data_IF_103151939786
#
_entry.id   IF_103151939786
#
_cell.length_a   1.000
_cell.length_b   1.000
_cell.length_c   1.000
_cell.angle_alpha   90.00
_cell.angle_beta   90.00
_cell.angle_gamma   90.00
#
_symmetry.space_group_name_H-M   'P 1'
#
loop_
_entity.id
_entity.type
_entity.pdbx_description
1 polymer ?
#
# COMPACT_ATOMS: atom_id res chain seq x y z
N UNK A 1 -6.68 17.74 -11.87
CA UNK A 1 -5.91 16.95 -10.51
C UNK A 1 -5.53 15.81 -10.41
N UNK A 2 -4.81 15.37 -9.50
CA UNK A 2 -4.07 13.90 -9.81
C UNK A 2 -5.41 13.17 -9.31
N UNK A 3 -5.70 12.18 -10.59
CA UNK A 3 -6.56 11.04 -10.24
C UNK A 3 -6.03 9.97 -9.01
N UNK A 4 -7.00 9.90 -7.98
CA UNK A 4 -6.59 9.11 -6.91
C UNK A 4 -6.20 7.81 -7.87
N UNK A 5 -5.46 6.78 -7.39
CA UNK A 5 -5.42 5.76 -7.85
C UNK A 5 -6.66 4.89 -7.44
N UNK A 6 -7.22 4.00 -8.27
CA UNK A 6 -8.59 3.49 -8.23
C UNK A 6 -8.21 1.94 -7.46
N UNK A 7 -7.44 1.39 -8.01
CA UNK A 7 -6.57 0.03 -7.79
C UNK A 7 -5.31 -0.37 -7.82
N UNK A 8 -5.12 -1.86 -7.34
CA UNK A 8 -3.33 -1.98 -7.42
C UNK A 8 -3.71 -3.00 -8.29
N UNK A 9 -2.65 -2.88 -8.61
CA UNK A 9 -2.48 -4.23 -10.03
C UNK A 9 -1.75 -5.66 -9.65
N UNK A 10 -2.59 -6.43 -9.81
CA UNK A 10 -2.44 -7.78 -8.70
C UNK A 10 -2.86 -8.09 -7.46
N UNK A 11 -3.26 -6.98 -6.90
CA UNK A 11 -3.25 -6.94 -5.23
C UNK A 11 -1.80 -6.07 -4.54
N UNK A 12 -0.84 -5.82 -5.48
CA UNK A 12 0.66 -5.58 -5.09
C UNK A 12 0.87 -4.02 -5.26
N UNK A 13 1.78 -3.50 -4.03
CA UNK A 13 2.46 -2.67 -4.18
C UNK A 13 3.32 -1.97 -5.74
N UNK A 14 3.09 -0.38 -6.24
CA UNK A 14 3.87 -0.58 -7.20
C UNK A 14 5.31 -0.45 -6.99
N UNK A 15 6.05 -0.80 -8.10
CA UNK A 15 7.36 -1.19 -8.02
C UNK A 15 8.17 -0.02 -7.75
N UNK A 16 7.77 1.16 -8.70
CA UNK A 16 7.71 2.28 -9.03
C UNK A 16 8.02 3.23 -8.20
N UNK A 17 9.06 4.21 -7.28
CA UNK A 17 9.03 5.24 -6.42
C UNK A 17 7.86 6.48 -6.37
N UNK A 18 7.21 6.72 -7.64
CA UNK A 18 6.39 7.57 -8.26
C UNK A 18 5.01 7.17 -7.94
N UNK A 19 4.77 5.85 -8.49
CA UNK A 19 3.37 5.12 -8.32
C UNK A 19 3.32 4.56 -6.85
N UNK A 20 4.48 4.51 -6.22
CA UNK A 20 3.95 3.80 -4.66
C UNK A 20 3.59 5.40 -3.73
N UNK A 21 4.22 6.34 -4.38
CA UNK A 21 4.20 7.94 -3.63
C UNK A 21 2.62 8.06 -3.75
N UNK A 22 2.28 7.47 -5.26
CA UNK A 22 1.07 8.25 -5.47
C UNK A 22 0.07 7.28 -4.75
N UNK A 23 0.46 6.33 -4.59
CA UNK A 23 -0.78 5.21 -3.63
C UNK A 23 -0.84 5.04 -2.31
N UNK A 24 0.10 5.69 -1.63
CA UNK A 24 0.09 5.93 0.13
C UNK A 24 -0.35 7.35 0.34
N UNK A 25 -0.08 8.03 -0.69
CA UNK A 25 -0.91 9.42 -0.11
C UNK A 25 -2.11 9.57 -0.41
N UNK A 26 -2.79 8.89 -1.41
CA UNK A 26 -4.16 8.32 -1.74
C UNK A 26 -4.84 7.75 -0.64
N UNK A 27 -4.27 6.86 -0.11
CA UNK A 27 -4.73 5.89 1.41
C UNK A 27 -4.38 7.08 2.33
N UNK A 28 -4.00 7.97 2.22
CA UNK A 28 -4.00 9.02 3.56
C UNK A 28 -2.79 8.56 4.18
N UNK A 29 -1.68 7.84 3.89
CA UNK A 29 -0.37 7.96 4.34
C UNK A 29 0.25 9.35 4.13
N UNK A 30 0.86 9.71 5.74
CA UNK A 30 2.01 11.25 5.70
C UNK A 30 2.93 11.34 4.01
N UNK A 31 2.54 12.51 3.55
CA UNK A 31 3.74 12.76 2.84
C UNK A 31 5.06 12.57 3.24
N UNK A 32 5.84 12.19 2.09
CA UNK A 32 7.58 12.23 2.43
C UNK A 32 8.39 13.19 3.08
N UNK A 33 7.90 14.69 3.40
CA UNK A 33 8.06 16.09 3.55
C UNK A 33 6.74 16.37 4.93
N UNK A 34 6.37 15.22 5.22
CA UNK A 34 5.37 15.80 6.49
C UNK A 34 6.26 15.48 8.13
N UNK A 35 6.06 16.88 8.70
CA UNK A 35 7.43 16.92 9.71
C UNK A 35 7.33 14.88 10.52
N UNK A 36 6.31 14.39 10.53
CA UNK A 36 5.96 12.80 11.12
C UNK A 36 7.03 11.79 10.54
N UNK A 37 6.90 12.04 9.13
CA UNK A 37 7.71 11.64 7.93
C UNK A 37 9.55 11.44 7.86
N UNK A 38 9.50 13.00 7.93
CA UNK A 38 10.89 13.45 8.32
C UNK A 38 11.47 13.32 9.54
N UNK A 39 11.04 13.09 11.07
CA UNK A 39 11.14 12.58 12.09
C UNK A 39 11.91 11.39 12.05
N UNK A 40 11.04 10.45 11.23
CA UNK A 40 11.01 8.54 11.04
C UNK A 40 12.21 8.87 10.33
N UNK A 41 12.03 9.39 9.51
CA UNK A 41 13.29 9.46 8.37
C UNK A 41 14.72 9.68 9.01
N UNK A 42 14.90 10.65 9.48
CA UNK A 42 15.99 11.26 10.62
C UNK A 42 16.74 10.21 11.56
N UNK A 43 15.41 9.99 12.40
CA UNK A 43 15.44 8.84 13.79
C UNK A 43 16.44 7.74 12.78
N UNK A 44 15.65 6.83 11.86
CA UNK A 44 16.46 5.58 11.09
C UNK A 44 17.72 6.05 10.39
N UNK A 45 18.52 7.00 10.26
CA UNK A 45 19.39 7.82 9.69
C UNK A 45 20.55 7.69 10.76
N UNK A 46 19.94 8.57 12.27
CA UNK A 46 20.90 8.20 13.10
C UNK A 46 20.99 6.84 13.58
N UNK A 47 20.19 5.86 14.33
CA UNK A 47 20.23 4.48 14.27
C UNK A 47 20.84 3.75 13.70
N UNK A 48 20.75 4.12 12.55
CA UNK A 48 21.36 3.64 11.40
C UNK A 48 23.21 4.22 10.94
N UNK A 49 23.79 5.27 12.01
CA UNK A 49 25.14 5.34 12.06
C UNK A 49 25.11 6.43 10.79
N UNK A 50 24.12 6.63 9.68
CA UNK A 50 24.51 7.65 8.18
C UNK A 50 23.81 9.11 8.76
N UNK A 51 24.51 9.72 9.38
CA UNK A 51 23.90 10.68 9.92
C UNK A 51 23.84 12.10 8.91
N UNK A 52 25.17 11.97 7.91
CA UNK A 52 25.76 13.18 6.88
C UNK A 52 24.41 12.68 5.60
N UNK A 53 24.09 13.76 5.38
CA UNK A 53 22.74 13.31 4.04
C UNK A 53 23.65 12.55 2.96
N UNK A 54 24.58 12.45 2.51
CA UNK A 54 24.93 11.89 1.78
C UNK A 54 25.92 10.53 2.09
N UNK A 55 26.02 10.04 3.46
CA UNK A 55 26.84 8.54 3.91
C UNK A 55 26.64 7.81 3.43
N UNK A 56 26.89 7.00 3.29
CA UNK A 56 26.76 5.55 2.44
C UNK A 56 25.43 5.06 3.53
N UNK A 57 24.54 4.00 3.42
CA UNK A 57 23.48 3.35 4.34
C UNK A 57 24.71 1.76 4.72
N UNK A 58 24.61 1.41 6.10
CA UNK A 58 25.29 0.28 6.52
C UNK A 58 24.74 -0.62 5.35
N UNK A 59 25.50 -2.05 4.81
CA UNK A 59 25.56 -2.75 3.95
C UNK A 59 24.35 -3.81 4.47
N UNK A 60 23.72 -4.55 3.58
CA UNK A 60 22.73 -5.23 4.18
C UNK A 60 23.37 -6.39 4.77
N UNK A 61 22.82 -7.08 6.00
CA UNK A 61 22.84 -8.49 6.43
C UNK A 61 23.71 -9.89 5.73
N UNK A 62 24.29 -10.30 6.38
CA UNK A 62 24.69 -11.61 5.18
C UNK A 62 23.84 -12.05 4.76
N UNK A 63 23.62 -13.16 3.88
CA UNK A 63 22.38 -14.04 3.53
C UNK A 63 22.52 -15.49 4.58
N UNK A 64 23.52 -15.26 5.18
CA UNK A 64 23.56 -16.33 6.22
C UNK A 64 22.91 -15.97 7.55
N UNK A 65 23.02 -15.01 8.07
CA UNK A 65 21.89 -14.45 8.73
C UNK A 65 20.68 -14.26 8.48
N UNK A 66 20.07 -13.76 7.00
CA UNK A 66 18.76 -14.04 6.65
C UNK A 66 18.55 -15.23 6.64
N UNK A 67 18.84 -16.20 6.04
CA UNK A 67 18.31 -17.09 5.86
C UNK A 67 17.66 -18.23 7.34
N UNK A 68 18.81 -18.41 8.33
CA UNK A 68 18.34 -18.51 9.30
C UNK A 68 17.23 -17.59 10.23
N UNK A 69 17.17 -16.56 10.13
CA UNK A 69 16.54 -15.55 10.40
C UNK A 69 14.67 -15.99 10.80
N UNK A 70 14.34 -16.57 12.07
CA UNK A 70 13.13 -16.73 12.70
C UNK A 70 12.77 -15.36 13.39
N UNK A 71 11.74 -14.68 12.68
CA UNK A 71 10.70 -13.34 13.58
C UNK A 71 10.83 -14.16 15.37
N UNK A 72 11.52 -13.07 16.00
CA UNK A 72 11.43 -13.43 17.19
C UNK A 72 9.90 -13.38 17.89
N UNK A 73 9.48 -14.16 19.20
CA UNK A 73 7.73 -14.47 19.56
C UNK A 73 8.45 -12.38 20.14
N UNK A 74 6.90 -12.01 20.18
CA UNK A 74 6.36 -11.00 20.71
C UNK A 74 6.39 -10.67 22.07
N UNK A 75 6.96 -12.00 22.87
CA UNK A 75 7.37 -11.80 24.46
C UNK A 75 7.49 -10.69 24.99
N UNK A 76 6.78 -9.69 25.37
CA UNK A 76 7.09 -8.54 25.92
C UNK A 76 7.62 -8.22 26.74
N UNK A 77 8.89 -9.56 27.36
CA UNK A 77 9.74 -9.33 28.55
C UNK A 77 10.92 -8.63 28.30
N UNK A 78 11.79 -9.20 26.88
CA UNK A 78 12.85 -8.68 26.91
C UNK A 78 13.03 -7.34 26.35
N UNK A 79 11.70 -6.98 25.23
CA UNK A 79 11.43 -6.04 25.05
C UNK A 79 11.62 -4.48 25.46
N UNK A 80 11.12 -4.83 26.77
CA UNK A 80 10.83 -3.71 28.04
C UNK A 80 12.52 -3.62 28.65
N UNK A 81 13.24 -4.58 28.72
CA UNK A 81 14.63 -4.17 29.87
C UNK A 81 15.23 -3.40 29.23
N UNK A 82 15.76 -2.80 27.90
CA UNK A 82 16.66 -1.83 27.30
C UNK A 82 15.87 -0.75 26.89
N UNK A 83 14.88 -0.39 26.94
CA UNK A 83 14.15 0.92 26.94
C UNK A 83 14.00 1.40 28.33
N UNK A 84 13.59 0.09 29.64
CA UNK A 84 13.65 0.65 31.09
C UNK A 84 15.49 0.95 31.27
N UNK A 85 16.50 0.42 31.21
CA UNK A 85 17.72 1.00 31.18
C UNK A 85 18.05 2.33 30.41
N UNK A 86 17.28 2.35 29.16
CA UNK A 86 17.68 3.85 28.59
C UNK A 86 16.93 4.74 29.71
N UNK A 87 15.66 4.47 29.83
CA UNK A 87 15.16 5.45 30.92
C UNK A 87 15.84 5.83 32.05
N UNK A 88 16.50 4.79 32.54
CA UNK A 88 17.35 4.95 33.92
C UNK A 88 18.13 5.81 33.38
N UNK A 89 19.14 5.72 32.43
CA UNK A 89 20.23 6.33 31.83
C UNK A 89 19.95 8.21 32.14
N UNK A 90 18.80 8.33 30.78
CA UNK A 90 18.11 9.63 31.27
C UNK A 90 17.91 10.15 32.34
N UNK A 91 17.56 9.57 33.45
CA UNK A 91 17.19 10.06 34.70
C UNK A 91 18.82 10.57 35.33
N UNK A 92 19.57 9.87 35.11
CA UNK A 92 20.63 9.92 35.59
C UNK A 92 21.80 11.03 34.74
N UNK A 93 21.28 11.67 33.60
CA UNK A 93 21.92 12.67 32.90
C UNK A 93 21.59 13.62 31.76
N UNK A 94 22.04 15.00 32.14
CA UNK A 94 21.36 16.09 31.39
C UNK A 94 20.84 16.06 30.04
N UNK A 95 19.93 16.32 29.94
CA UNK A 95 19.33 15.85 28.17
C UNK A 95 20.21 16.66 27.46
N UNK A 96 20.62 17.86 27.98
CA UNK A 96 21.14 19.08 26.99
C UNK A 96 22.72 18.57 26.88
N UNK A 97 23.22 17.84 27.50
CA UNK A 97 24.34 17.44 27.52
C UNK A 97 24.93 16.47 26.21
N UNK A 98 23.81 15.78 25.76
CA UNK A 98 23.36 14.73 24.90
C UNK A 98 24.22 14.74 23.65
N UNK A 99 25.17 13.88 23.16
CA UNK A 99 25.42 14.56 21.59
C UNK A 99 24.21 13.96 20.61
N UNK A 100 23.69 15.21 19.95
CA UNK A 100 22.78 14.86 18.63
C UNK A 100 23.07 15.11 17.34
N UNK A 101 21.93 13.56 16.50
CA UNK A 101 22.75 13.89 15.24
C UNK A 101 21.40 14.36 14.44
N UNK A 102 21.08 13.71 13.20
CA UNK A 102 20.20 13.82 12.43
C UNK A 102 20.09 15.26 11.68
N UNK A 103 19.27 15.51 10.41
CA UNK A 103 19.56 16.80 10.03
C UNK A 103 18.86 17.90 10.40
N UNK A 104 18.27 18.06 11.86
CA UNK A 104 17.60 18.94 12.78
C UNK A 104 18.63 19.00 13.83
N UNK A 105 19.12 17.78 13.99
CA UNK A 105 20.25 17.83 15.12
C UNK A 105 19.34 18.27 16.73
N UNK A 106 18.43 17.36 16.64
CA UNK A 106 17.52 16.94 17.82
C UNK A 106 17.74 15.84 18.21
N UNK A 107 18.31 14.86 17.64
CA UNK A 107 18.06 13.20 18.33
C UNK A 107 19.17 12.53 18.86
N UNK A 108 19.62 12.56 20.38
CA UNK A 108 20.84 12.31 20.53
C UNK A 108 21.03 10.87 20.16
N UNK A 109 22.35 10.81 19.98
CA UNK A 109 23.23 9.41 19.19
C UNK A 109 22.92 8.35 20.34
N UNK A 110 23.00 8.58 21.44
CA UNK A 110 22.97 7.52 22.15
C UNK A 110 21.47 6.86 21.72
N UNK A 111 20.65 7.33 21.16
CA UNK A 111 19.50 6.34 20.93
C UNK A 111 20.06 5.43 19.76
N UNK A 112 21.10 5.30 18.79
CA UNK A 112 21.92 4.11 18.48
C UNK A 112 22.56 3.17 19.17
N UNK A 113 23.09 3.88 20.38
CA UNK A 113 23.90 2.35 21.23
C UNK A 113 22.47 1.64 21.73
N UNK A 114 21.50 2.33 22.52
CA UNK A 114 20.39 1.30 22.73
C UNK A 114 19.58 0.30 21.84
N UNK A 115 19.84 1.17 20.60
CA UNK A 115 19.03 0.43 19.38
C UNK A 115 20.04 -1.07 19.30
N UNK A 116 21.20 -0.87 19.23
CA UNK A 116 22.11 -1.94 18.88
C UNK A 116 22.07 -2.99 19.91
N UNK A 117 21.85 -2.62 21.39
CA UNK A 117 22.08 -3.48 22.23
C UNK A 117 20.95 -4.08 22.50
N UNK A 118 19.45 -4.00 21.88
CA UNK A 118 18.24 -4.07 21.87
C UNK A 118 18.12 -5.18 20.71
N UNK A 119 18.97 -5.05 19.55
CA UNK A 119 19.14 -6.09 18.22
C UNK A 119 19.95 -7.09 19.12
N UNK A 120 20.85 -6.84 19.49
CA UNK A 120 21.82 -7.97 20.03
C UNK A 120 21.28 -9.52 21.18
N UNK A 121 20.16 -8.28 21.52
CA UNK A 121 18.86 -9.40 22.53
C UNK A 121 18.77 -10.63 21.94
N UNK A 122 18.22 -10.08 21.01
CA UNK A 122 17.77 -11.15 19.78
C UNK A 122 18.84 -11.75 18.93
N UNK A 123 20.14 -11.52 19.17
CA UNK A 123 20.97 -12.52 18.01
C UNK A 123 21.46 -11.80 16.70
N UNK A 124 21.02 -10.25 16.89
CA UNK A 124 21.11 -9.32 15.39
C UNK A 124 21.95 -8.83 15.82
N UNK A 125 22.90 -9.02 15.19
CA UNK A 125 24.59 -8.21 14.86
C UNK A 125 24.35 -7.07 13.74
N UNK A 126 23.93 -7.46 12.71
CA UNK A 126 23.88 -6.45 11.76
C UNK A 126 22.67 -5.12 12.09
N UNK A 127 23.01 -4.36 12.57
CA UNK A 127 22.15 -3.34 12.30
C UNK A 127 21.81 -2.27 10.99
N UNK A 128 21.31 -3.47 10.01
CA UNK A 128 20.46 -2.71 8.25
C UNK A 128 19.73 -3.57 7.95
N UNK A 129 18.45 -2.30 7.67
CA UNK A 129 18.04 -3.69 6.32
C UNK A 129 18.46 -4.77 5.38
N UNK A 130 17.75 -5.71 4.92
CA UNK A 130 17.94 -6.08 4.05
C UNK A 130 17.44 -5.57 2.75
N UNK A 131 18.22 -4.80 1.82
CA UNK A 131 18.35 -4.06 0.90
C UNK A 131 18.16 -4.84 -0.24
N UNK A 132 18.58 -6.29 -0.18
CA UNK A 132 18.19 -7.00 -1.15
C UNK A 132 16.44 -7.71 -1.48
N UNK A 133 16.37 -7.52 -0.32
CA UNK A 133 14.77 -8.57 0.02
C UNK A 133 13.82 -7.85 -0.33
N UNK A 134 12.27 -8.14 -0.75
CA UNK A 134 11.32 -7.37 -0.47
C UNK A 134 11.44 -6.13 0.80
N UNK A 135 10.83 -4.83 0.59
CA UNK A 135 10.29 -4.05 1.99
C UNK A 135 9.40 -4.86 2.91
N UNK A 136 8.63 -5.82 2.88
CA UNK A 136 7.88 -6.51 3.61
C UNK A 136 8.32 -8.23 3.92
N UNK A 137 9.73 -8.28 2.98
CA UNK A 137 10.34 -9.41 4.13
C UNK A 137 10.12 -9.77 5.55
N UNK A 138 9.70 -10.63 5.89
CA UNK A 138 9.73 -10.64 7.55
C UNK A 138 11.49 -10.20 8.33
N UNK A 139 12.72 -10.39 7.77
CA UNK A 139 13.42 -9.86 8.56
C UNK A 139 13.18 -7.95 8.74
N UNK A 140 12.81 -7.31 7.29
CA UNK A 140 12.30 -5.73 7.26
C UNK A 140 11.34 -5.41 8.16
N UNK A 141 10.57 -6.27 7.76
CA UNK A 141 8.96 -5.95 8.77
C UNK A 141 9.17 -5.91 10.28
N UNK A 142 9.87 -6.70 10.89
CA UNK A 142 10.62 -7.40 11.77
C UNK A 142 11.47 -6.01 12.46
N UNK A 143 12.59 -5.68 11.72
CA UNK A 143 13.38 -4.08 11.68
C UNK A 143 12.77 -2.80 11.79
N UNK A 144 11.73 -2.87 11.12
CA UNK A 144 10.62 -1.45 10.51
C UNK A 144 10.13 -1.79 12.27
N UNK A 145 9.59 -2.76 12.48
CA UNK A 145 9.55 -2.37 14.27
C UNK A 145 9.34 -2.24 15.30
N UNK A 146 11.08 -2.26 14.99
CA UNK A 146 12.10 -2.51 16.08
C UNK A 146 12.29 -0.80 15.95
N UNK A 147 12.57 -0.33 15.27
CA UNK A 147 12.54 1.21 14.86
C UNK A 147 11.53 1.91 15.40
N UNK A 148 10.43 1.83 14.83
CA UNK A 148 9.28 2.54 14.78
C UNK A 148 9.04 2.32 16.52
N UNK A 149 9.38 1.04 17.75
CA UNK A 149 9.19 1.32 19.31
C UNK A 149 10.31 2.17 19.53
N UNK A 150 11.42 2.31 18.56
CA UNK A 150 12.85 3.34 19.66
C UNK A 150 12.11 4.75 19.21
N UNK A 151 11.70 5.08 18.13
CA UNK A 151 11.00 6.17 17.55
C UNK A 151 10.12 6.40 18.23
N UNK A 152 9.08 6.04 19.09
CA UNK A 152 8.19 6.14 19.93
C UNK A 152 8.68 6.28 21.16
N UNK A 153 9.68 5.61 21.56
CA UNK A 153 10.64 6.15 23.42
C UNK A 153 11.40 7.25 22.73
N UNK A 154 11.96 7.57 21.83
CA UNK A 154 12.47 8.40 21.33
C UNK A 154 11.58 10.25 21.56
N UNK A 155 10.39 9.51 20.63
CA UNK A 155 9.10 10.68 20.75
C UNK A 155 8.73 11.07 22.39
N UNK A 156 8.13 10.08 23.07
CA UNK A 156 7.49 10.47 24.49
C UNK A 156 8.80 10.88 25.13
N UNK A 157 10.13 10.76 24.67
CA UNK A 157 11.27 11.61 25.95
C UNK A 157 11.42 12.73 25.39
N UNK A 158 10.63 12.97 24.27
CA UNK A 158 11.11 14.76 24.00
C UNK A 158 11.89 14.96 22.43
N UNK A 159 13.10 13.86 22.19
CA UNK A 159 13.97 14.27 21.55
C UNK A 159 13.74 14.54 19.85
N UNK A 160 12.04 13.81 19.63
CA UNK A 160 11.76 14.49 18.20
C UNK A 160 10.99 16.25 18.44
N UNK A 161 11.08 16.85 19.50
CA UNK A 161 10.19 18.32 19.89
C UNK A 161 10.39 19.66 18.45
N UNK A 162 12.02 19.37 18.19
CA UNK A 162 11.56 20.25 16.57
C UNK A 162 10.94 19.72 15.71
N UNK A 163 10.10 18.65 15.14
CA UNK A 163 9.78 18.32 14.67
C UNK A 163 7.57 18.74 14.70
N UNK A 164 7.74 19.36 14.27
CA UNK A 164 5.77 19.41 14.24
C UNK A 164 4.92 18.63 14.00
N UNK A 165 4.97 17.35 14.32
CA UNK A 165 4.20 16.01 14.59
C UNK A 165 2.84 16.57 14.74
N UNK A 166 1.71 16.04 13.61
CA UNK A 166 0.39 15.95 13.59
C UNK A 166 -0.10 14.57 14.38
N UNK A 167 -0.81 14.80 15.74
CA UNK A 167 -1.45 13.65 16.14
C UNK A 167 -1.79 12.96 15.47
N UNK A 168 -2.77 13.21 14.03
CA UNK A 168 -3.58 12.83 13.31
C UNK A 168 -2.56 11.58 12.15
N UNK A 169 -1.25 12.24 12.24
CA UNK A 169 -0.72 11.60 11.68
C UNK A 169 0.36 10.62 12.42
N UNK A 170 0.56 10.26 13.63
CA UNK A 170 0.92 9.39 14.83
C UNK A 170 0.29 8.30 14.95
N UNK A 171 0.19 7.64 14.29
CA UNK A 171 -0.48 6.23 14.36
C UNK A 171 0.44 5.25 14.03
N UNK A 172 0.81 4.09 14.57
CA UNK A 172 1.25 2.95 14.35
C UNK A 172 1.37 2.13 13.06
N UNK A 173 0.26 2.47 12.38
CA UNK A 173 0.00 2.18 10.95
C UNK A 173 0.54 3.04 9.98
N UNK A 174 0.70 4.46 10.18
CA UNK A 174 1.08 5.60 9.35
C UNK A 174 2.97 5.37 9.53
N UNK A 175 3.26 5.20 10.67
CA UNK A 175 5.00 5.12 10.81
C UNK A 175 5.04 3.59 10.03
N UNK A 176 4.77 2.50 10.17
CA UNK A 176 4.61 1.40 9.48
C UNK A 176 4.52 1.55 7.70
N UNK A 177 3.81 2.58 7.46
CA UNK A 177 3.52 2.94 6.10
C UNK A 177 5.19 3.80 5.31
N UNK A 178 4.98 4.75 6.22
CA UNK A 178 5.88 5.33 6.09
C UNK A 178 7.80 4.82 5.93
N UNK A 179 7.91 4.11 7.24
CA UNK A 179 8.69 3.03 6.85
C UNK A 179 9.54 2.19 5.80
N UNK A 180 8.54 1.31 5.39
CA UNK A 180 7.59 0.77 4.21
C UNK A 180 8.39 1.59 2.97
N UNK A 181 7.49 2.84 2.74
CA UNK A 181 7.97 3.78 1.74
C UNK A 181 9.08 4.67 1.52
N UNK A 182 9.91 4.23 3.05
CA UNK A 182 11.25 4.67 3.08
C UNK A 182 12.33 3.43 2.49
N UNK A 183 12.04 2.17 2.73
CA UNK A 183 12.74 1.16 2.40
C UNK A 183 12.84 1.12 0.98
N UNK A 184 12.07 1.41 0.28
CA UNK A 184 11.26 1.00 -1.18
C UNK A 184 12.53 2.00 -1.99
N UNK A 185 12.20 3.13 -1.56
CA UNK A 185 13.01 4.75 -2.06
C UNK A 185 14.58 4.02 -1.93
N UNK A 186 14.50 4.16 -0.72
CA UNK A 186 16.28 3.36 -0.80
C UNK A 186 16.90 2.23 -1.54
N UNK A 187 16.62 1.26 -1.58
CA UNK A 187 16.56 0.44 -2.80
C UNK A 187 16.45 0.44 -3.66
N UNK A 188 15.20 1.43 -4.67
CA UNK A 188 15.53 2.08 -6.04
C UNK A 188 16.96 3.16 -6.18
N UNK A 189 17.22 3.58 -4.79
CA UNK A 189 18.62 4.44 -5.08
C UNK A 189 19.66 3.45 -4.79
N UNK A 190 19.67 2.72 -4.13
CA UNK A 190 20.87 1.56 -3.89
C UNK A 190 21.34 0.63 -5.82
N UNK A 191 20.17 0.25 -6.16
CA UNK A 191 19.68 -0.27 -7.40
C UNK A 191 20.20 0.28 -8.54
N UNK A 192 20.12 1.78 -8.44
CA UNK A 192 20.55 2.81 -9.64
C UNK A 192 21.92 3.27 -9.00
N UNK A 193 22.70 2.94 -8.21
CA UNK A 193 23.85 3.38 -7.98
C UNK A 193 24.89 2.24 -8.14
N UNK A 194 23.95 1.40 -8.14
CA UNK A 194 24.69 -0.34 -8.43
C UNK A 194 24.81 -0.07 -10.10
N UNK A 195 24.06 -0.10 -10.48
CA UNK A 195 23.94 0.54 -12.18
C UNK A 195 25.09 1.51 -12.38
N UNK A 196 24.92 2.65 -11.99
CA UNK A 196 25.81 3.85 -12.48
C UNK A 196 26.29 4.47 -10.85
N UNK A 197 28.12 4.42 -11.09
CA UNK A 197 29.13 4.38 -9.65
C UNK A 197 28.50 6.29 -9.50
N UNK A 198 28.36 6.97 -10.21
CA UNK A 198 28.14 8.30 -9.89
C UNK A 198 26.73 8.78 -10.43
N UNK A 199 25.70 7.46 -10.32
CA UNK A 199 24.57 8.00 -10.25
C UNK A 199 24.24 9.28 -8.99
N UNK A 200 24.77 9.18 -7.61
CA UNK A 200 24.47 9.89 -6.58
C UNK A 200 24.83 11.42 -6.78
N UNK A 201 26.08 11.43 -8.03
CA UNK A 201 26.52 12.78 -7.94
C UNK A 201 25.14 13.54 -8.94
N UNK A 202 25.24 13.18 -9.98
CA UNK A 202 24.31 13.23 -10.95
C UNK A 202 22.72 13.42 -10.39
N UNK A 203 22.39 12.78 -8.98
CA UNK A 203 21.26 12.91 -8.85
C UNK A 203 21.30 14.25 -7.41
N UNK A 204 21.87 14.52 -7.15
CA UNK A 204 22.54 15.81 -6.18
C UNK A 204 22.84 16.96 -7.31
N UNK A 205 22.98 17.13 -8.54
CA UNK A 205 23.32 17.64 -9.58
C UNK A 205 21.94 18.25 -10.08
N UNK A 206 21.27 17.11 -10.05
CA UNK A 206 19.45 17.22 -10.77
C UNK A 206 18.60 17.89 -9.83
N UNK A 207 18.81 17.69 -8.64
CA UNK A 207 18.14 18.06 -7.35
C UNK A 207 18.41 19.97 -7.17
N UNK A 208 19.59 19.96 -7.29
CA UNK A 208 20.14 21.62 -7.54
C UNK A 208 19.91 22.62 -8.38
N UNK A 209 19.43 21.75 -9.77
CA UNK A 209 19.42 22.47 -11.04
C UNK A 209 17.38 22.61 -10.54
N UNK A 210 17.07 21.48 -10.53
CA UNK A 210 15.40 21.62 -10.28
C UNK A 210 14.98 22.25 -9.35
N UNK A 211 15.17 22.81 -8.00
CA UNK A 211 15.05 23.56 -6.75
C UNK A 211 15.49 25.29 -7.58
N UNK A 212 16.31 25.48 -8.75
CA UNK A 212 16.50 26.71 -9.19
C UNK A 212 15.36 27.05 -10.21
N UNK A 213 14.56 25.79 -11.16
CA UNK A 213 13.42 26.21 -11.83
C UNK A 213 12.06 25.92 -11.68
N UNK A 214 11.86 25.88 -9.95
CA UNK A 214 10.38 25.78 -9.76
C UNK A 214 9.62 27.12 -9.00
N UNK A 215 9.68 28.28 -10.04
CA UNK A 215 8.89 29.30 -10.09
C UNK A 215 8.01 29.59 -11.12
N UNK A 216 7.96 28.96 -12.22
CA UNK A 216 7.10 29.43 -13.48
C UNK A 216 6.40 28.70 -14.56
N UNK A 217 6.11 27.20 -14.16
CA UNK A 217 5.37 27.00 -15.37
C UNK A 217 3.91 25.70 -14.40
N UNK A 218 3.29 26.29 -14.17
CA UNK A 218 1.66 25.39 -13.66
C UNK A 218 0.68 26.58 -14.05
N UNK A 219 0.37 26.81 -15.73
CA UNK A 219 -0.77 26.83 -16.27
C UNK A 219 -1.13 26.81 -17.51
N UNK A 220 -1.70 26.28 -18.01
CA UNK A 220 -2.22 25.42 -19.48
C UNK A 220 -1.96 23.66 -19.27
N UNK A 221 -3.37 22.81 -19.21
CA UNK A 221 -3.55 21.77 -20.35
C UNK A 221 -4.37 21.02 -19.21
N UNK A 222 -5.82 21.86 -18.67
CA UNK A 222 -6.93 21.41 -18.34
C UNK A 222 -8.41 21.41 -18.71
N UNK A 223 -9.11 21.81 -20.33
CA UNK A 223 -10.19 22.17 -20.98
C UNK A 223 -9.89 21.16 -21.89
N UNK A 224 -9.83 19.80 -21.89
CA UNK A 224 -10.68 18.88 -22.62
C UNK A 224 -11.03 17.66 -21.68
N UNK A 225 -11.52 16.17 -22.22
CA UNK A 225 -12.54 15.62 -21.88
C UNK A 225 -13.10 15.66 -20.95
N UNK A 226 -14.19 16.29 -20.80
CA UNK A 226 -15.39 15.65 -20.73
C UNK A 226 -16.83 15.75 -21.21
N UNK A 227 -16.79 14.34 -21.67
CA UNK A 227 -18.02 13.95 -22.68
C UNK A 227 -17.44 12.68 -23.03
N UNK A 228 -17.71 11.54 -22.37
CA UNK A 228 -17.84 10.16 -22.66
C UNK A 228 -17.98 9.15 -21.03
N UNK A 229 -19.51 9.88 -20.29
CA UNK A 229 -19.50 8.83 -19.34
C UNK A 229 -20.86 8.81 -18.72
N UNK A 230 -21.93 8.35 -19.89
CA UNK A 230 -23.49 8.01 -19.71
C UNK A 230 -24.16 6.42 -20.35
N UNK A 231 -23.30 6.16 -20.10
CA UNK A 231 -23.65 4.22 -21.34
C UNK A 231 -23.76 3.04 -20.49
N UNK A 232 -23.08 3.35 -18.81
CA UNK A 232 -23.09 2.80 -17.86
C UNK A 232 -24.57 2.78 -16.66
N UNK A 233 -25.35 4.01 -16.72
CA UNK A 233 -26.41 4.33 -15.68
C UNK A 233 -26.90 3.77 -16.09
N UNK A 234 -27.85 3.26 -17.29
CA UNK A 234 -29.25 2.97 -17.28
C UNK A 234 -29.23 1.40 -17.29
N UNK A 235 -28.29 0.36 -17.43
CA UNK A 235 -27.81 -0.75 -17.69
C UNK A 235 -28.03 -1.19 -16.29
N UNK A 236 -27.19 -0.73 -15.43
CA UNK A 236 -27.32 -1.35 -13.58
C UNK A 236 -28.61 -0.72 -13.23
N UNK A 237 -29.12 0.28 -13.41
CA UNK A 237 -30.41 0.89 -12.74
C UNK A 237 -31.50 -0.01 -13.06
N UNK A 238 -31.50 -0.26 -14.60
CA UNK A 238 -31.99 -0.99 -14.60
C UNK A 238 -32.74 -2.20 -14.06
N UNK A 239 -31.04 -3.22 -14.30
CA UNK A 239 -30.90 -4.36 -13.69
C UNK A 239 -31.32 -4.49 -12.33
N UNK A 240 -30.65 -3.97 -11.57
CA UNK A 240 -30.55 -3.80 -10.19
C UNK A 240 -32.11 -2.94 -9.18
N UNK A 241 -32.71 -2.28 -10.33
CA UNK A 241 -34.07 -1.41 -10.00
C UNK A 241 -34.94 -2.22 -9.86
N UNK A 242 -35.36 -2.96 -10.61
CA UNK A 242 -36.47 -4.32 -10.81
C UNK A 242 -36.55 -5.70 -10.25
N UNK A 243 -34.74 -6.21 -9.80
CA UNK A 243 -34.58 -7.26 -9.25
C UNK A 243 -35.27 -7.44 -8.11
N UNK A 244 -35.59 -5.94 -7.31
CA UNK A 244 -35.80 -5.80 -5.82
C UNK A 244 -37.30 -4.80 -6.26
N UNK A 245 -38.74 -5.70 -6.01
CA UNK A 245 -39.85 -5.04 -5.22
C UNK A 245 -39.46 -4.70 -4.14
N UNK A 246 -39.68 -3.48 -3.59
CA UNK A 246 -40.35 -2.82 -2.64
C UNK A 246 -39.68 -3.57 -1.15
N UNK A 247 -38.46 -3.13 -0.51
CA UNK A 247 -37.92 -3.40 0.88
C UNK A 247 -36.58 -3.45 0.62
N UNK A 248 -35.58 -3.07 -0.26
CA UNK A 248 -34.60 -3.11 0.17
C UNK A 248 -33.49 -1.87 -0.17
N UNK A 249 -34.12 -0.57 -0.55
CA UNK A 249 -33.77 0.42 -1.07
C UNK A 249 -32.14 0.92 -0.24
N UNK A 250 -32.31 0.69 1.02
CA UNK A 250 -31.13 0.79 1.71
C UNK A 250 -29.95 -0.01 1.66
N UNK A 251 -30.19 -0.96 1.59
CA UNK A 251 -29.29 -2.29 1.33
C UNK A 251 -28.11 -2.63 0.09
N UNK A 252 -28.88 -1.81 -1.14
CA UNK A 252 -28.08 -2.06 -2.12
C UNK A 252 -27.35 -1.19 -2.70
N UNK A 253 -27.01 0.29 -2.48
CA UNK A 253 -26.27 1.20 -2.85
C UNK A 253 -24.67 1.04 -2.86
N UNK A 254 -24.31 -0.45 -1.93
CA UNK A 254 -22.64 -0.31 -1.94
C UNK A 254 -22.57 -1.12 -3.04
N UNK A 255 -23.49 -2.40 -3.20
CA UNK A 255 -23.14 -3.12 -4.51
C UNK A 255 -23.33 -2.65 -5.79
N UNK A 256 -24.39 -1.92 -6.06
CA UNK A 256 -24.32 -0.94 -7.00
C UNK A 256 -23.36 -0.27 -7.12
N UNK A 257 -22.38 0.10 -6.48
CA UNK A 257 -21.34 1.09 -6.52
C UNK A 257 -19.94 0.31 -6.83
N UNK A 258 -19.89 -1.02 -6.54
CA UNK A 258 -18.98 -1.75 -6.54
C UNK A 258 -19.24 -2.75 -7.99
N UNK A 259 -20.37 -2.30 -8.80
CA UNK A 259 -19.93 -3.27 -9.93
C UNK A 259 -20.64 -2.04 -11.15
N UNK A 260 -20.15 -0.49 -10.52
CA UNK A 260 -19.65 -0.10 -11.33
C UNK A 260 -17.87 0.60 -11.57
N UNK A 261 -17.54 0.08 -10.63
CA UNK A 261 -16.01 -0.02 -10.99
C UNK A 261 -15.86 -0.99 -12.43
N UNK A 262 -15.16 -0.75 -13.19
CA UNK A 262 -14.80 -1.47 -14.20
C UNK A 262 -14.17 -2.74 -13.80
N UNK A 263 -12.97 -2.76 -12.99
CA UNK A 263 -12.15 -4.27 -13.06
C UNK A 263 -13.50 -5.28 -12.06
N UNK A 264 -14.74 -5.17 -11.61
CA UNK A 264 -15.87 -5.77 -11.18
C UNK A 264 -16.40 -6.57 -12.50
N UNK A 265 -16.76 -5.83 -13.81
CA UNK A 265 -17.65 -6.18 -15.17
C UNK A 265 -16.59 -6.48 -15.98
N UNK A 266 -15.45 -6.43 -16.16
CA UNK A 266 -14.54 -6.50 -16.75
C UNK A 266 -14.05 -7.93 -17.25
N UNK A 267 -14.74 -9.06 -16.90
CA UNK A 267 -14.40 -10.33 -16.76
C UNK A 267 -14.31 -11.37 -18.11
N UNK A 268 -14.37 -10.31 -19.62
CA UNK A 268 -14.23 -10.86 -20.69
C UNK A 268 -12.79 -10.60 -21.23
N UNK A 269 -12.10 -11.78 -21.72
CA UNK A 269 -11.22 -12.10 -22.74
C UNK A 269 -11.03 -12.48 -23.75
N UNK A 270 -10.58 -12.47 -25.36
CA UNK A 270 -10.54 -12.94 -26.56
C UNK A 270 -9.78 -13.30 -26.63
N UNK A 271 -9.49 -14.51 -27.30
CA UNK A 271 -8.17 -15.52 -27.23
C UNK A 271 -7.77 -14.74 -28.93
N UNK A 272 -6.67 -15.76 -29.73
CA UNK A 272 -6.49 -14.95 -30.99
C UNK A 272 -7.04 -15.75 -32.24
N UNK A 273 -8.33 -16.70 -31.53
CA UNK A 273 -9.54 -16.60 -32.45
C UNK A 273 -10.57 -17.03 -32.05
N UNK A 274 -10.83 -15.60 -31.87
CA UNK A 274 -12.06 -14.57 -31.70
C UNK A 274 -13.13 -15.01 -30.54
N UNK A 275 -12.98 -16.46 -29.73
CA UNK A 275 -13.61 -16.77 -29.03
C UNK A 275 -13.29 -16.26 -27.43
N UNK A 276 -14.46 -15.91 -27.01
CA UNK A 276 -14.89 -15.31 -25.74
C UNK A 276 -14.86 -16.22 -24.27
N UNK A 277 -14.04 -15.07 -23.60
CA UNK A 277 -14.16 -16.50 -22.34
C UNK A 277 -14.04 -15.49 -20.89
N UNK A 278 -14.85 -16.16 -19.94
CA UNK A 278 -14.60 -15.49 -18.60
C UNK A 278 -13.25 -15.67 -18.17
N UNK A 279 -12.94 -14.41 -17.55
CA UNK A 279 -11.65 -14.21 -16.61
C UNK A 279 -12.09 -14.73 -15.46
N UNK A 280 -10.75 -15.84 -15.14
CA UNK A 280 -11.08 -15.82 -13.40
C UNK A 280 -10.42 -14.56 -12.87
N UNK A 281 -11.34 -14.29 -12.18
CA UNK A 281 -10.59 -12.99 -11.19
C UNK A 281 -10.24 -13.62 -9.83
N UNK A 282 -8.99 -13.77 -9.75
CA UNK A 282 -8.43 -14.41 -8.33
C UNK A 282 -8.63 -13.75 -7.17
N UNK A 283 -8.74 -12.54 -7.10
CA UNK A 283 -8.84 -11.23 -5.94
C UNK A 283 -10.47 -11.63 -5.99
N UNK A 284 -11.46 -11.89 -6.61
CA UNK A 284 -12.72 -11.64 -6.59
C UNK A 284 -13.06 -13.09 -5.13
N UNK A 285 -14.17 -12.50 -4.24
CA UNK A 285 -14.73 -13.70 -3.51
C UNK A 285 -15.65 -14.62 -4.32
N UNK A 286 -16.19 -15.51 -3.49
CA UNK A 286 -16.63 -16.93 -4.33
C UNK A 286 -18.13 -16.41 -4.50
N UNK A 287 -18.28 -15.72 -3.33
CA UNK A 287 -19.89 -14.75 -3.17
C UNK A 287 -19.89 -13.95 -3.89
N UNK A 288 -19.54 -12.98 -4.15
CA UNK A 288 -19.27 -11.56 -5.21
C UNK A 288 -19.77 -12.39 -6.77
N UNK A 289 -18.57 -13.39 -7.08
CA UNK A 289 -18.72 -14.12 -8.21
C UNK A 289 -19.87 -14.73 -8.41
N UNK A 290 -20.44 -15.17 -7.73
CA UNK A 290 -21.91 -16.20 -7.75
C UNK A 290 -22.96 -15.58 -7.83
N UNK A 291 -22.82 -14.10 -7.03
CA UNK A 291 -23.85 -12.83 -7.35
C UNK A 291 -23.90 -12.33 -8.96
N UNK A 292 -22.54 -12.30 -9.27
CA UNK A 292 -22.71 -11.73 -10.75
C UNK A 292 -22.94 -12.77 -11.90
N UNK A 293 -22.49 -14.04 -11.74
CA UNK A 293 -23.55 -15.52 -12.25
C UNK A 293 -24.86 -14.78 -12.06
N UNK A 294 -25.88 -14.89 -11.20
CA UNK A 294 -26.83 -14.64 -11.17
C UNK A 294 -27.91 -13.54 -12.00
N UNK A 295 -26.62 -12.19 -11.86
CA UNK A 295 -27.04 -11.11 -12.33
C UNK A 295 -26.82 -11.30 -13.86
N UNK A 296 -26.33 -11.88 -14.58
CA UNK A 296 -25.92 -12.47 -15.73
C UNK A 296 -27.23 -12.86 -16.55
N UNK A 297 -27.68 -13.97 -15.14
CA UNK A 297 -28.62 -14.82 -15.32
C UNK A 297 -30.13 -14.31 -15.61
N UNK A 298 -30.19 -13.35 -14.40
CA UNK A 298 -31.43 -12.55 -14.50
C UNK A 298 -31.49 -11.63 -15.51
N UNK A 299 -30.12 -10.98 -16.09
CA UNK A 299 -30.33 -9.90 -17.31
C UNK A 299 -30.71 -10.55 -18.57
N UNK A 300 -30.69 -11.71 -18.69
CA UNK A 300 -30.92 -12.70 -19.73
C UNK A 300 -32.62 -13.50 -19.55
N UNK A 301 -33.08 -13.34 -18.43
CA UNK A 301 -34.49 -13.88 -18.36
C UNK A 301 -35.12 -12.65 -18.48
N UNK A 302 -34.66 -11.13 -17.92
CA UNK A 302 -35.83 -10.27 -17.90
C UNK A 302 -35.59 -10.20 -19.42
N UNK A 303 -34.71 -10.19 -20.52
CA UNK A 303 -35.06 -9.58 -21.62
C UNK A 303 -35.78 -10.66 -22.74
N UNK A 304 -35.76 -11.92 -21.87
CA UNK A 304 -36.72 -13.15 -22.47
C UNK A 304 -38.16 -12.76 -22.31
N UNK A 305 -38.31 -11.87 -20.90
CA UNK A 305 -39.73 -11.27 -20.42
C UNK A 305 -40.24 -10.41 -21.34
N UNK A 306 -39.43 -9.59 -21.39
CA UNK A 306 -39.70 -8.22 -22.19
C UNK A 306 -39.75 -7.89 -23.78
N UNK A 307 -38.77 -8.39 -24.02
CA UNK A 307 -38.37 -8.43 -25.55
C UNK A 307 -38.53 -9.95 -26.21
N UNK A 308 -39.19 -10.68 -25.71
CA UNK A 308 -39.43 -12.00 -25.98
C UNK A 308 -37.98 -13.01 -26.72
N UNK A 309 -37.68 -14.18 -26.71
CA UNK A 309 -37.20 -15.31 -27.47
C UNK A 309 -35.70 -14.80 -28.44
N UNK A 310 -36.58 -13.81 -29.45
CA UNK A 310 -35.77 -13.49 -30.60
C UNK A 310 -34.63 -12.66 -29.91
N UNK A 311 -34.82 -11.71 -29.22
CA UNK A 311 -33.67 -10.97 -28.40
C UNK A 311 -32.52 -11.47 -27.93
N UNK A 312 -32.74 -13.04 -26.87
CA UNK A 312 -32.12 -14.13 -26.17
C UNK A 312 -31.41 -14.92 -26.92
N UNK A 313 -30.46 -14.81 -27.89
CA UNK A 313 -29.72 -15.34 -29.36
C UNK A 313 -28.23 -14.49 -28.37
N UNK A 314 -27.67 -16.21 -28.89
CA UNK A 314 -25.81 -16.39 -28.68
C UNK A 314 -25.37 -14.92 -29.34
N UNK A 315 -25.29 -14.72 -30.10
CA UNK A 315 -25.21 -13.76 -31.32
C UNK A 315 -25.42 -11.93 -30.77
N UNK A 316 -26.37 -12.10 -29.89
CA UNK A 316 -26.70 -10.86 -29.65
C UNK A 316 -25.93 -10.39 -28.18
N UNK A 317 -26.49 -11.09 -26.89
CA UNK A 317 -25.97 -11.31 -25.66
C UNK A 317 -24.58 -11.61 -25.24
N UNK A 318 -23.65 -10.93 -24.45
CA UNK A 318 -22.25 -11.07 -24.33
C UNK A 318 -22.12 -12.39 -23.38
N UNK A 319 -23.30 -12.86 -22.51
CA UNK A 319 -23.49 -13.81 -21.49
C UNK A 319 -23.37 -14.78 -21.78
N UNK A 320 -24.21 -15.01 -23.29
CA UNK A 320 -24.78 -16.19 -23.58
C UNK A 320 -22.87 -16.68 -24.46
N UNK A 321 -22.42 -16.01 -24.84
CA UNK A 321 -21.11 -16.13 -25.73
C UNK A 321 -19.72 -16.91 -25.04
N UNK A 322 -19.58 -16.19 -23.47
CA UNK A 322 -18.76 -16.38 -22.79
C UNK A 322 -18.71 -17.96 -22.18
N UNK A 323 -17.88 -18.73 -22.63
CA UNK A 323 -16.94 -19.56 -21.95
C UNK A 323 -16.42 -19.69 -21.08
N UNK A 324 -16.25 -20.92 -20.16
CA UNK A 324 -15.55 -20.78 -18.83
C UNK A 324 -14.14 -20.35 -18.83
N UNK A 325 -13.74 -20.29 -17.79
CA UNK A 325 -12.04 -19.56 -18.18
C UNK A 325 -11.22 -20.76 -18.40
N UNK A 326 -10.45 -20.34 -19.11
CA UNK A 326 -9.14 -21.74 -19.61
C UNK A 326 -8.03 -20.73 -18.95
N UNK A 327 -7.37 -19.79 -18.40
CA UNK A 327 -6.30 -18.49 -18.29
C UNK A 327 -6.48 -18.19 -16.96
N UNK A 328 -5.38 -18.09 -16.09
CA UNK A 328 -5.63 -16.90 -15.49
C UNK A 328 -4.88 -15.57 -15.99
N UNK A 329 -5.56 -14.10 -15.85
CA UNK A 329 -4.78 -13.56 -16.62
C UNK A 329 -3.95 -12.82 -15.82
N UNK A 330 -2.30 -12.56 -16.39
CA UNK A 330 -0.63 -11.93 -15.65
C UNK A 330 -1.44 -11.04 -14.53
N UNK A 331 -2.30 -10.12 -15.73
CA UNK A 331 -2.52 -8.82 -14.73
C UNK A 331 -4.13 -8.60 -14.26
N UNK A 332 -4.25 -8.25 -13.52
CA UNK A 332 -5.78 -8.04 -12.64
C UNK A 332 -5.72 -6.76 -11.80
N UNK A 333 -6.26 -5.85 -12.81
CA UNK A 333 -6.67 -4.43 -11.12
C UNK A 333 -7.66 -4.89 -10.36
N UNK A 334 -7.32 -5.20 -9.30
CA UNK A 334 -8.16 -5.19 -7.60
C UNK A 334 -8.38 -3.91 -7.14
N UNK A 335 -9.17 -3.34 -7.11
CA UNK A 335 -10.37 -2.16 -6.59
C UNK A 335 -9.90 -1.94 -5.50
N UNK A 336 -9.36 -0.46 -4.97
CA UNK A 336 -8.76 -0.20 -3.79
C UNK A 336 -10.74 0.24 -3.11
N UNK A 337 -10.84 -0.08 -1.63
CA UNK A 337 -11.78 0.90 -0.86
C UNK A 337 -13.24 -0.86 -0.91
N UNK A 338 -13.07 -1.69 -0.66
CA UNK A 338 -13.97 -2.19 -1.14
C UNK A 338 -14.05 -2.84 0.12
N UNK A 339 -15.88 -3.42 0.27
CA UNK A 339 -15.70 -4.25 1.63
C UNK A 339 -14.97 -5.49 1.72
N UNK A 340 -14.55 -6.00 2.87
CA UNK A 340 -13.93 -7.00 3.36
C UNK A 340 -14.18 -8.48 2.28
N UNK A 341 -15.77 -8.73 2.58
CA UNK A 341 -16.25 -10.19 1.98
C UNK A 341 -16.69 -10.16 0.14
N UNK A 342 -15.78 -8.56 -0.24
CA UNK A 342 -15.96 -9.42 -1.66
C UNK A 342 -14.69 -9.51 -2.48
N UNK A 343 -13.73 -9.47 -1.80
CA UNK A 343 -12.52 -10.24 -1.87
C UNK A 343 -11.93 -11.66 -1.21
N UNK A 344 -11.63 -12.31 -1.91
CA UNK A 344 -11.06 -14.23 -2.20
C UNK A 344 -9.82 -13.77 -0.05
N UNK A 345 -10.42 -14.58 0.62
CA UNK A 345 -9.60 -14.43 1.84
C UNK A 345 -8.08 -14.67 1.60
N UNK A 346 -8.24 -15.95 0.85
CA UNK A 346 -6.84 -16.73 0.57
C UNK A 346 -6.36 -15.43 -0.40
N UNK A 347 -6.78 -14.97 -1.45
CA UNK A 347 -5.90 -13.86 -2.45
C UNK A 347 -5.51 -12.76 -1.55
N UNK A 348 -6.39 -12.09 -0.20
CA UNK A 348 -5.88 -10.73 -0.11
C UNK A 348 -5.01 -11.58 1.41
N UNK A 349 -5.06 -12.62 1.88
CA UNK A 349 -3.92 -13.21 2.49
C UNK A 349 -2.22 -13.71 2.10
N UNK A 350 -2.58 -14.07 0.90
CA UNK A 350 -1.31 -13.77 -0.01
C UNK A 350 -0.69 -12.21 -0.42
N UNK A 351 -1.03 -11.27 -0.27
CA UNK A 351 -0.74 -10.14 -0.22
C UNK A 351 0.48 -9.71 1.19
N UNK A 352 1.46 -8.87 0.67
CA UNK A 352 1.55 -7.94 2.06
C UNK A 352 1.08 -7.14 2.40
N UNK A 353 1.63 -6.78 3.93
CA UNK A 353 0.32 -6.42 4.63
C UNK A 353 0.42 -4.97 4.47
N UNK A 354 0.97 -4.65 3.52
CA UNK A 354 0.68 -2.50 3.38
C UNK A 354 0.33 -2.98 2.16
N UNK A 355 -0.22 -3.83 1.06
CA UNK A 355 -0.95 -3.72 -0.09
C UNK A 355 -2.46 -4.17 0.77
N UNK A 356 -2.12 -5.21 1.44
CA UNK A 356 -3.47 -5.02 2.39
C UNK A 356 -4.06 -3.63 2.77
N UNK A 357 -3.51 -3.26 3.74
CA UNK A 357 -4.17 -1.81 4.19
C UNK A 357 -4.13 -1.15 3.22
N UNK A 358 -3.62 -1.08 2.14
CA UNK A 358 -4.00 0.07 0.89
C UNK A 358 -5.16 -0.24 0.32
N UNK A 359 -5.69 -1.63 0.21
CA UNK A 359 -6.89 -2.23 -0.33
C UNK A 359 -7.97 -2.15 0.67
N UNK A 360 -7.63 -1.37 1.63
CA UNK A 360 -8.31 -0.94 2.34
C UNK A 360 -10.11 -1.34 2.65
N UNK A 361 -10.16 -2.33 3.50
CA UNK A 361 -11.48 -3.26 3.33
C UNK A 361 -11.94 -2.88 4.26
N UNK A 362 -13.20 -2.15 3.60
CA UNK A 362 -14.25 -1.44 4.90
C UNK A 362 -14.87 -2.72 5.69
N UNK A 363 -14.67 -2.19 7.23
CA UNK A 363 -14.68 -3.72 7.82
C UNK A 363 -16.26 -4.19 7.82
N UNK A 364 -17.41 -3.04 7.27
CA UNK A 364 -18.65 -3.20 7.45
C UNK A 364 -18.93 -4.30 6.27
N UNK A 365 -19.35 -5.79 6.43
CA UNK A 365 -19.13 -6.33 5.62
C UNK A 365 -20.40 -5.94 4.54
N UNK A 366 -21.02 -6.15 2.93
CA UNK A 366 -21.61 -5.59 2.00
C UNK A 366 -22.51 -7.38 1.82
N UNK A 367 -23.24 -6.56 2.46
CA UNK A 367 -24.67 -7.94 2.34
C UNK A 367 -24.82 -8.40 0.85
N UNK A 368 -24.33 -9.45 0.22
CA UNK A 368 -24.55 -9.82 -1.09
C UNK A 368 -26.01 -10.59 -0.95
N UNK A 369 -27.07 -10.29 -1.47
CA UNK A 369 -28.34 -10.84 -1.25
C UNK A 369 -28.23 -11.97 -1.90
N UNK A 370 -28.88 -13.04 -1.57
CA UNK A 370 -29.02 -14.68 -2.18
C UNK A 370 -30.15 -14.48 -3.27
N UNK A 371 -30.18 -14.64 -4.54
CA UNK A 371 -30.78 -14.24 -5.69
C UNK A 371 -30.52 -15.42 -5.98
#
# INVERSE_FOLDING_TARGET
MKTNPTSLQNGLMPTTVANLHLQLSASGIPSGNSAFARSIHDFTRVVLGAEAANSDLPPAPPQSQLSTFETPSNDASATSVILARFRSYLSEHDLSDLEVGGRIKCIPLICRQFFVEDMAQVNVDYTSFAWGEPPDSPYNAWFAGMLWKHWTFAKNNGFLHKYAISPTDDTAANGQMVLFRWIHRRQGDLQQAARNRHWRQLKAAREKRTRGRSSDHRVDTCVAFTAEINCSDNLVRAVVGQAVSNEFGTLLAPLTRIFMDPACTSDTEEDDAGNLYRMHVPWRSQELSQFACKLDEATVERLRKEKGPRYVKRAKLLELRRRDPINLPKTVPVPIGFPQNCYSPVFIQSRGQVAQHVLNTQTEPCEIPAI
#
